data_IF_457741787966
#
_entry.id   IF_457741787966
#
_cell.length_a   1.000
_cell.length_b   1.000
_cell.length_c   1.000
_cell.angle_alpha   90.00
_cell.angle_beta   90.00
_cell.angle_gamma   90.00
#
_symmetry.space_group_name_H-M   'P 1'
#
loop_
_entity.id
_entity.type
_entity.pdbx_description
1 polymer ?
#
# COMPACT_ATOMS: atom_id res chain seq x y z
N UNK A 1 -5.86 20.68 9.05
CA UNK A 1 -4.44 19.35 9.35
C UNK A 1 -3.19 19.82 8.06
N UNK A 2 -2.62 19.82 8.62
CA UNK A 2 -1.02 20.27 7.54
C UNK A 2 -1.27 19.00 6.23
N UNK A 3 -0.78 19.11 5.75
CA UNK A 3 -0.82 17.90 4.25
C UNK A 3 0.34 16.86 4.44
N UNK A 4 1.20 17.62 5.29
CA UNK A 4 1.76 15.79 5.84
C UNK A 4 1.21 15.13 6.99
N UNK A 5 0.13 15.78 7.65
CA UNK A 5 -0.29 14.79 8.42
C UNK A 5 -1.69 14.77 7.85
N UNK A 6 -2.16 14.94 6.95
CA UNK A 6 -3.37 14.22 6.70
C UNK A 6 -3.32 13.15 5.18
N UNK A 7 -3.58 11.76 6.05
CA UNK A 7 -3.64 10.94 5.05
C UNK A 7 -4.47 10.41 3.60
N UNK A 8 -6.09 11.49 3.57
CA UNK A 8 -6.33 11.97 2.49
C UNK A 8 -5.33 12.89 1.50
N UNK A 9 -4.60 13.59 2.11
CA UNK A 9 -3.85 14.60 0.81
C UNK A 9 -2.61 14.20 0.92
N UNK A 10 -1.30 13.39 2.06
CA UNK A 10 -0.44 13.31 1.08
C UNK A 10 -0.05 11.80 2.11
N UNK A 11 0.33 10.59 1.50
CA UNK A 11 1.43 9.77 2.39
C UNK A 11 2.64 10.15 2.87
N UNK A 12 3.56 10.48 1.63
CA UNK A 12 4.81 10.77 1.53
C UNK A 12 4.98 11.19 2.87
N UNK A 13 6.24 10.29 2.99
CA UNK A 13 6.86 10.13 4.46
C UNK A 13 8.01 11.56 4.45
N UNK A 14 8.50 12.16 3.43
CA UNK A 14 9.71 13.22 3.22
C UNK A 14 8.50 14.52 3.93
N UNK A 15 7.27 14.24 4.09
CA UNK A 15 6.61 15.54 4.20
C UNK A 15 5.90 15.30 5.95
N UNK A 16 6.16 14.31 6.15
CA UNK A 16 6.12 13.93 7.78
C UNK A 16 7.11 14.09 8.72
N UNK A 17 6.91 13.99 10.46
CA UNK A 17 7.96 14.05 10.83
C UNK A 17 7.47 14.93 12.11
N UNK A 18 8.23 15.10 13.44
CA UNK A 18 7.55 15.72 14.55
C UNK A 18 6.53 15.25 15.24
N UNK A 19 5.77 14.21 14.72
CA UNK A 19 4.88 13.60 15.28
C UNK A 19 4.83 12.90 16.92
N UNK A 20 6.62 12.61 17.35
CA UNK A 20 6.53 12.24 18.89
C UNK A 20 5.81 12.68 19.52
N UNK A 21 5.77 14.56 19.86
CA UNK A 21 4.98 15.06 20.87
C UNK A 21 3.17 14.98 20.92
N UNK A 22 3.06 14.59 19.74
CA UNK A 22 1.49 14.70 19.45
C UNK A 22 0.50 13.19 19.65
N UNK A 23 1.37 11.87 19.49
CA UNK A 23 1.07 10.47 19.19
C UNK A 23 1.91 9.64 20.09
N UNK A 24 2.22 9.70 21.40
CA UNK A 24 3.23 8.95 22.22
C UNK A 24 2.89 7.24 22.00
N UNK A 25 1.63 6.97 22.28
CA UNK A 25 1.45 5.96 22.49
C UNK A 25 1.40 4.97 20.87
N UNK A 26 1.09 5.85 20.16
CA UNK A 26 1.27 4.88 18.50
C UNK A 26 2.93 4.96 18.28
N UNK A 27 3.78 5.60 18.72
CA UNK A 27 5.33 5.70 18.70
C UNK A 27 5.61 4.83 19.15
N UNK A 28 5.63 4.47 20.81
CA UNK A 28 5.95 3.61 21.14
C UNK A 28 5.36 1.96 20.71
N UNK A 29 4.41 2.28 20.33
CA UNK A 29 3.76 0.69 19.94
C UNK A 29 4.65 0.31 18.25
N UNK A 30 4.98 1.38 17.54
CA UNK A 30 5.76 1.74 16.73
C UNK A 30 7.19 1.14 16.49
N UNK A 31 7.93 1.59 17.66
CA UNK A 31 8.94 1.46 18.05
C UNK A 31 9.26 0.06 18.14
N UNK A 32 8.40 -0.11 19.56
CA UNK A 32 8.78 -1.85 19.86
C UNK A 32 8.16 -3.04 18.65
N UNK A 33 7.32 -2.29 17.56
CA UNK A 33 6.91 -2.97 16.50
C UNK A 33 8.19 -3.43 15.42
N UNK A 34 9.42 -2.08 15.56
CA UNK A 34 10.00 -2.08 14.46
C UNK A 34 11.42 -2.93 15.17
N UNK A 35 11.60 -2.60 16.46
CA UNK A 35 13.27 -3.44 17.01
C UNK A 35 12.17 -4.66 16.86
N UNK A 36 11.04 -5.52 17.03
CA UNK A 36 10.86 -6.61 16.74
C UNK A 36 11.07 -7.18 15.52
N UNK A 37 11.08 -6.84 14.55
CA UNK A 37 10.80 -7.48 13.42
C UNK A 37 12.70 -7.16 12.78
N UNK A 38 13.02 -5.89 13.47
CA UNK A 38 14.56 -5.92 13.20
C UNK A 38 15.35 -6.90 13.83
N UNK A 39 14.71 -7.73 14.75
CA UNK A 39 15.14 -9.08 15.06
C UNK A 39 16.45 -9.00 16.58
N UNK A 40 15.90 -7.31 17.47
CA UNK A 40 16.90 -7.56 17.82
C UNK A 40 16.28 -7.99 20.02
N UNK A 41 17.07 -9.07 20.32
CA UNK A 41 16.62 -9.70 22.25
C UNK A 41 15.81 -8.34 22.63
N UNK A 42 15.07 -8.88 23.65
CA UNK A 42 14.66 -10.68 23.71
C UNK A 42 12.79 -10.53 22.74
N UNK A 43 12.94 -9.78 21.66
CA UNK A 43 11.56 -9.49 21.12
C UNK A 43 11.44 -11.31 20.26
N UNK A 44 10.07 -11.69 19.88
CA UNK A 44 9.85 -12.47 19.16
C UNK A 44 10.46 -12.88 18.08
N UNK A 45 10.72 -11.82 17.11
CA UNK A 45 11.22 -12.02 15.90
C UNK A 45 13.05 -12.49 15.70
N UNK A 46 13.38 -11.76 17.21
CA UNK A 46 14.90 -12.76 17.00
C UNK A 46 14.80 -14.21 17.06
N UNK A 47 14.51 -15.03 17.98
CA UNK A 47 13.84 -16.37 17.81
C UNK A 47 13.83 -17.04 16.28
N UNK A 48 12.79 -16.22 16.22
CA UNK A 48 12.64 -17.40 14.54
C UNK A 48 13.44 -16.65 13.20
N UNK A 49 14.03 -15.56 13.32
CA UNK A 49 15.24 -15.29 12.47
C UNK A 49 16.35 -15.99 12.55
N UNK A 50 16.98 -15.95 13.81
CA UNK A 50 18.33 -16.35 13.71
C UNK A 50 18.27 -17.68 13.80
N UNK A 51 17.19 -18.67 13.51
CA UNK A 51 17.23 -20.29 13.76
C UNK A 51 17.46 -20.04 12.08
N UNK A 52 16.26 -18.98 11.10
CA UNK A 52 16.58 -19.52 9.79
C UNK A 52 18.01 -19.09 9.20
N UNK A 53 18.19 -17.97 9.67
CA UNK A 53 19.59 -17.62 9.18
C UNK A 53 20.55 -18.57 9.73
N UNK A 54 20.72 -19.45 10.86
CA UNK A 54 21.52 -20.85 11.41
C UNK A 54 21.69 -21.80 10.23
N UNK A 55 19.77 -22.58 9.97
CA UNK A 55 19.78 -23.21 9.10
C UNK A 55 20.21 -22.69 7.50
N UNK A 56 20.13 -21.82 7.04
CA UNK A 56 20.64 -21.03 6.01
C UNK A 56 22.42 -21.43 5.76
N UNK A 57 23.18 -20.94 6.76
CA UNK A 57 24.40 -21.26 6.61
C UNK A 57 25.01 -22.88 6.83
N UNK A 58 24.38 -23.65 7.37
CA UNK A 58 24.38 -25.28 7.13
C UNK A 58 23.80 -25.59 5.70
N UNK A 59 22.51 -25.15 5.15
CA UNK A 59 22.34 -25.35 3.77
C UNK A 59 22.93 -25.12 2.92
N UNK A 60 23.31 -23.49 2.47
CA UNK A 60 24.17 -22.94 1.27
C UNK A 60 24.95 -21.74 2.08
N UNK A 61 25.95 -21.11 1.89
CA UNK A 61 26.43 -20.18 2.44
C UNK A 61 26.01 -19.12 1.38
N UNK A 62 25.73 -18.82 0.26
CA UNK A 62 25.31 -17.64 -1.11
C UNK A 62 24.02 -17.63 0.01
N UNK A 63 22.76 -18.55 0.26
CA UNK A 63 21.83 -18.35 0.69
C UNK A 63 21.91 -17.45 2.11
N UNK A 64 22.93 -17.74 2.98
CA UNK A 64 23.29 -17.67 4.09
C UNK A 64 23.43 -15.87 3.82
N UNK A 65 24.35 -15.57 3.17
CA UNK A 65 24.97 -14.34 2.47
C UNK A 65 23.66 -13.45 2.29
N UNK A 66 22.83 -13.86 1.64
CA UNK A 66 21.61 -12.98 0.84
C UNK A 66 20.71 -13.15 1.95
N UNK A 67 20.37 -14.09 2.81
CA UNK A 67 19.34 -13.41 3.94
C UNK A 67 20.08 -12.58 5.29
N UNK A 68 21.05 -12.95 4.88
CA UNK A 68 22.57 -12.04 6.06
C UNK A 68 22.09 -10.96 5.74
N UNK A 69 22.47 -9.96 4.46
CA UNK A 69 22.67 -8.46 4.05
C UNK A 69 21.06 -8.17 3.77
N UNK A 70 20.02 -8.99 4.04
CA UNK A 70 18.44 -8.76 3.47
C UNK A 70 18.06 -8.17 4.72
N UNK A 71 18.55 -9.11 6.23
CA UNK A 71 18.43 -8.88 7.74
C UNK A 71 19.17 -7.62 7.81
N UNK A 72 19.90 -7.20 7.36
CA UNK A 72 20.55 -5.81 7.74
C UNK A 72 19.62 -4.57 6.91
N UNK A 73 20.10 -4.93 5.96
CA UNK A 73 18.47 -3.79 4.80
C UNK A 73 17.12 -3.72 5.59
N UNK A 74 16.41 -4.72 5.37
CA UNK A 74 15.06 -5.02 7.01
C UNK A 74 15.37 -3.47 8.20
N UNK A 75 16.24 -3.88 8.51
CA UNK A 75 16.11 -3.23 10.12
C UNK A 75 16.89 -1.77 9.32
N UNK A 76 17.53 -1.76 8.10
CA UNK A 76 17.79 -0.19 7.57
C UNK A 76 16.60 0.69 7.32
N UNK A 77 15.71 0.47 6.43
CA UNK A 77 14.09 0.66 5.97
C UNK A 77 13.22 0.87 7.34
N UNK A 78 13.34 0.29 7.90
CA UNK A 78 12.29 -0.01 8.95
C UNK A 78 12.18 0.92 9.96
N UNK A 79 14.03 1.42 10.20
CA UNK A 79 13.98 2.48 11.00
C UNK A 79 14.01 3.73 10.23
N UNK A 80 14.73 3.72 8.93
CA UNK A 80 14.31 4.87 8.28
C UNK A 80 12.52 5.77 8.51
N UNK A 81 11.39 4.54 8.48
CA UNK A 81 10.34 4.87 8.08
C UNK A 81 9.67 5.76 9.57
N UNK A 82 10.70 4.93 11.16
CA UNK A 82 10.09 5.47 12.23
C UNK A 82 10.77 6.96 12.59
N UNK A 83 12.27 7.05 11.50
CA UNK A 83 12.86 8.19 11.81
C UNK A 83 12.19 9.25 11.57
N UNK A 84 11.74 9.63 10.08
CA UNK A 84 10.95 10.31 9.22
C UNK A 84 9.86 10.63 9.74
N UNK A 85 8.63 9.72 10.42
CA UNK A 85 7.67 9.87 10.72
C UNK A 85 7.61 10.35 12.07
N UNK A 86 8.00 9.67 13.11
CA UNK A 86 8.27 10.29 14.46
C UNK A 86 8.93 11.62 15.16
N UNK A 87 10.53 11.14 14.47
CA UNK A 87 11.33 12.22 14.68
C UNK A 87 11.46 13.11 14.04
N UNK A 88 12.41 13.75 13.44
CA UNK A 88 12.85 15.40 13.01
C UNK A 88 11.62 16.27 13.15
N UNK A 89 11.73 17.39 12.80
CA UNK A 89 10.69 18.44 12.40
C UNK A 89 9.84 18.18 10.99
N UNK A 90 8.57 18.76 11.17
CA UNK A 90 7.81 19.04 10.31
C UNK A 90 8.32 19.36 9.15
N UNK A 91 8.41 18.89 7.95
CA UNK A 91 8.89 19.21 6.60
C UNK A 91 7.82 19.85 6.24
N UNK A 92 7.12 21.42 6.17
CA UNK A 92 6.04 21.40 5.39
C UNK A 92 6.86 22.03 4.72
N UNK A 93 6.94 21.92 2.96
CA UNK A 93 6.96 22.52 1.87
C UNK A 93 6.16 22.97 2.09
N UNK A 94 5.43 24.50 2.31
CA UNK A 94 4.41 25.27 1.48
C UNK A 94 4.41 25.35 0.07
N UNK A 95 4.17 24.38 -0.60
CA UNK A 95 4.20 24.86 -1.81
C UNK A 95 2.38 25.02 -1.89
N UNK A 96 2.88 26.95 -1.76
CA UNK A 96 1.55 27.60 -2.07
C UNK A 96 1.09 27.21 -3.23
N UNK A 97 -0.37 26.77 -3.65
CA UNK A 97 -1.02 27.43 -5.25
C UNK A 97 -1.09 28.72 -4.74
N UNK A 98 0.05 29.32 -5.41
CA UNK A 98 -0.26 30.63 -5.94
C UNK A 98 1.82 30.64 -6.29
N UNK A 99 2.16 30.56 -7.48
CA UNK A 99 3.41 30.16 -8.08
C UNK A 99 4.42 31.40 -7.67
N UNK A 100 4.65 31.92 -6.59
CA UNK A 100 5.45 32.80 -5.81
C UNK A 100 6.72 32.35 -4.68
N UNK A 101 7.53 31.83 -5.14
CA UNK A 101 8.85 31.39 -3.88
C UNK A 101 9.09 32.73 -3.15
N UNK A 102 9.02 32.68 -1.98
CA UNK A 102 9.80 33.22 -0.91
C UNK A 102 9.38 34.50 0.18
N UNK A 103 9.84 33.79 1.21
CA UNK A 103 10.32 34.46 2.42
C UNK A 103 10.76 33.76 3.89
N UNK A 104 11.79 34.06 4.31
CA UNK A 104 12.54 33.33 5.42
C UNK A 104 11.78 34.03 6.88
N UNK A 105 11.60 32.94 7.51
CA UNK A 105 10.67 33.33 8.84
C UNK A 105 11.43 34.33 9.65
N UNK A 106 11.35 35.90 9.98
CA UNK A 106 11.46 36.40 10.45
C UNK A 106 10.03 37.51 10.38
N UNK A 107 9.56 38.22 11.28
CA UNK A 107 8.45 39.31 10.91
C UNK A 107 7.00 39.33 10.35
N UNK A 108 6.16 38.04 10.96
CA UNK A 108 4.59 37.76 10.65
C UNK A 108 4.62 37.80 12.47
N UNK A 109 3.99 39.03 12.46
CA UNK A 109 3.37 39.45 13.74
C UNK A 109 2.03 38.70 13.99
N UNK A 110 2.34 38.25 15.17
CA UNK A 110 0.92 36.94 15.91
C UNK A 110 0.45 37.53 16.20
N UNK A 111 -0.29 38.85 15.82
CA UNK A 111 -1.62 39.06 15.97
C UNK A 111 -2.22 39.81 14.74
N UNK A 112 -3.03 39.14 14.33
CA UNK A 112 -4.28 39.61 13.28
C UNK A 112 -4.60 40.80 13.59
N UNK A 113 -3.97 41.82 12.83
CA UNK A 113 -4.69 43.12 12.80
C UNK A 113 -5.71 42.86 11.48
N UNK A 114 -6.86 42.57 11.73
CA UNK A 114 -8.11 42.80 10.74
C UNK A 114 -7.67 44.05 9.68
N UNK A 115 -7.21 43.22 8.42
CA UNK A 115 -7.13 44.16 7.38
C UNK A 115 -9.18 44.22 6.87
N UNK A 116 -9.76 44.98 7.29
CA UNK A 116 -10.96 45.91 6.69
C UNK A 116 -10.66 46.46 5.23
N UNK A 117 -11.30 46.13 4.41
CA UNK A 117 -11.76 46.92 2.95
C UNK A 117 -13.13 47.18 2.94
N UNK A 118 -12.67 48.00 3.74
CA UNK A 118 -14.14 49.22 3.28
C UNK A 118 -14.40 49.20 1.96
N UNK A 119 -14.89 49.91 0.83
CA UNK A 119 -16.78 49.65 0.79
C UNK A 119 -17.23 49.92 -0.54
N UNK A 120 -18.17 49.43 -0.99
CA UNK A 120 -19.51 50.47 -2.12
C UNK A 120 -20.85 49.66 -1.42
N UNK A 121 -21.35 50.04 -0.41
CA UNK A 121 -22.76 50.35 -0.26
C UNK A 121 -23.19 51.56 0.35
N UNK A 122 -23.84 52.69 -0.42
CA UNK A 122 -24.30 53.71 0.11
C UNK A 122 -25.50 53.00 0.98
N UNK A 123 -25.42 53.06 2.50
CA UNK A 123 -27.08 53.68 2.80
C UNK A 123 -27.21 54.24 3.84
N UNK A 124 -27.46 55.53 4.32
CA UNK A 124 -27.90 56.44 5.20
C UNK A 124 -28.34 55.84 6.87
N UNK A 125 -27.48 56.32 7.59
CA UNK A 125 -27.70 57.11 8.98
C UNK A 125 -29.27 56.85 9.67
N UNK A 126 -29.60 56.19 10.72
CA UNK A 126 -29.95 56.72 11.57
C UNK A 126 -30.13 55.81 12.75
N UNK A 127 -29.43 55.76 13.75
CA UNK A 127 -29.60 56.40 15.36
C UNK A 127 -30.89 55.37 16.18
N UNK A 128 -30.26 55.09 17.38
CA UNK A 128 -30.88 55.40 18.45
C UNK A 128 -31.07 53.12 18.89
N UNK A 129 -30.65 53.10 20.18
CA UNK A 129 -31.25 52.50 21.10
C UNK A 129 -30.80 51.24 21.42
N UNK A 130 -30.08 50.46 22.56
CA UNK A 130 -29.65 51.20 23.88
C UNK A 130 -29.45 49.61 24.62
N UNK A 131 -27.68 49.75 24.91
CA UNK A 131 -27.31 48.72 26.12
C UNK A 131 -28.39 48.63 27.08
N UNK A 132 -28.78 47.30 27.75
CA UNK A 132 -28.83 47.36 28.94
C UNK A 132 -28.21 45.73 29.29
N UNK A 133 -27.22 46.13 30.34
CA UNK A 133 -26.47 44.41 30.93
C UNK A 133 -26.85 43.56 32.56
N UNK A 134 -27.21 43.09 32.15
CA UNK A 134 -27.60 41.88 33.37
C UNK A 134 -27.25 40.69 33.31
N UNK A 135 -26.70 39.88 33.96
CA UNK A 135 -26.14 39.43 34.99
C UNK A 135 -26.23 38.36 35.70
N UNK A 136 -25.16 37.44 35.32
CA UNK A 136 -24.57 36.14 35.78
C UNK A 136 -25.57 34.68 35.87
N UNK A 137 -24.96 33.79 36.23
CA UNK A 137 -24.45 32.43 35.38
C UNK A 137 -25.16 31.14 35.86
N UNK A 138 -24.56 30.43 35.45
CA UNK A 138 -24.82 28.97 35.63
C UNK A 138 -25.58 28.10 34.87
N UNK A 139 -26.17 26.96 34.67
CA UNK A 139 -24.29 25.51 35.13
C UNK A 139 -25.07 24.58 34.33
N UNK A 140 -24.10 23.67 34.37
CA UNK A 140 -24.65 21.68 33.87
C UNK A 140 -25.61 21.31 34.03
N UNK A 141 -26.58 21.03 33.02
CA UNK A 141 -27.46 19.50 33.13
C UNK A 141 -27.16 18.73 31.70
N UNK A 142 -26.15 17.60 31.69
CA UNK A 142 -26.32 16.59 30.68
C UNK A 142 -28.15 15.93 32.02
N UNK A 143 -28.81 15.82 30.55
CA UNK A 143 -29.65 13.91 30.87
C UNK A 143 -30.31 13.89 29.59
N UNK A 144 -29.95 12.65 28.99
CA UNK A 144 -30.88 11.84 28.26
C UNK A 144 -32.23 11.82 28.81
N UNK A 145 -33.19 11.59 27.94
CA UNK A 145 -34.52 10.39 27.80
C UNK A 145 -35.15 10.90 26.25
N UNK A 146 -35.71 9.70 26.10
CA UNK A 146 -36.43 9.04 24.43
C UNK A 146 -37.83 9.48 25.48
N UNK A 147 -38.47 10.09 24.77
CA UNK A 147 -39.77 10.13 24.48
C UNK A 147 -40.51 9.98 22.56
N UNK A 148 -41.31 8.83 22.99
CA UNK A 148 -42.38 8.82 21.44
C UNK A 148 -43.24 9.45 21.49
N UNK A 149 -44.18 10.20 20.50
CA UNK A 149 -45.22 10.05 20.53
C UNK A 149 -45.71 11.22 19.20
N UNK A 150 -46.10 10.19 17.86
CA UNK A 150 -46.96 10.87 16.90
C UNK A 150 -47.92 12.18 16.84
N UNK A 151 -48.12 12.42 15.14
CA UNK A 151 -48.49 13.37 14.41
C UNK A 151 -49.21 14.62 14.77
N UNK A 152 -48.38 15.62 14.19
CA UNK A 152 -49.20 16.68 13.66
C UNK A 152 -48.39 17.48 12.60
N UNK A 153 -49.16 17.47 11.35
CA UNK A 153 -48.61 18.04 9.95
C UNK A 153 -48.03 19.59 11.12
N UNK A 154 -46.75 20.51 10.99
CA UNK A 154 -46.48 21.94 10.77
C UNK A 154 -45.62 22.29 10.09
N UNK A 155 -45.52 22.54 9.01
CA UNK A 155 -44.42 23.47 8.24
C UNK A 155 -43.27 23.41 8.59
N UNK A 156 -41.94 22.15 7.68
CA UNK A 156 -41.20 22.22 7.39
C UNK A 156 -40.35 23.63 7.98
N UNK A 157 -39.44 24.01 8.37
CA UNK A 157 -38.96 25.10 8.77
C UNK A 157 -37.71 25.04 7.47
N UNK A 158 -37.74 25.79 6.46
CA UNK A 158 -36.95 26.00 5.23
C UNK A 158 -35.80 26.36 6.11
N UNK A 159 -34.76 25.92 6.39
CA UNK A 159 -33.10 26.41 7.14
C UNK A 159 -32.93 25.42 8.29
N UNK A 160 -32.44 23.95 7.88
CA UNK A 160 -31.65 23.11 8.12
C UNK A 160 -30.44 23.72 8.10
N UNK A 161 -29.61 24.81 9.32
CA UNK A 161 -28.83 25.34 9.49
C UNK A 161 -27.95 23.58 10.05
N UNK A 162 -26.92 23.05 9.57
CA UNK A 162 -26.22 21.91 9.62
C UNK A 162 -25.85 23.01 10.61
N UNK A 163 -25.73 21.75 11.94
CA UNK A 163 -25.18 22.16 13.37
C UNK A 163 -23.97 22.36 13.25
N UNK A 164 -23.24 23.52 12.55
CA UNK A 164 -21.85 23.83 12.27
C UNK A 164 -20.65 23.21 13.65
N UNK A 165 -20.52 21.95 13.81
CA UNK A 165 -20.05 21.53 15.04
C UNK A 165 -19.09 22.70 14.43
N UNK A 166 -18.66 23.84 15.35
CA UNK A 166 -16.96 23.78 15.26
C UNK A 166 -15.92 22.73 15.84
N UNK A 167 -15.45 22.46 14.79
CA UNK A 167 -14.67 21.38 14.84
C UNK A 167 -13.53 22.06 14.39
N UNK A 168 -13.08 22.73 15.98
CA UNK A 168 -11.48 23.43 15.77
C UNK A 168 -10.52 22.44 15.01
N UNK A 169 -10.59 22.22 13.82
CA UNK A 169 -9.44 21.39 13.31
C UNK A 169 -8.48 21.80 13.86
N UNK A 170 -7.76 20.99 14.85
CA UNK A 170 -6.58 21.27 15.33
C UNK A 170 -5.34 20.96 13.86
N UNK A 171 -4.15 22.08 13.79
CA UNK A 171 -3.50 21.94 13.27
C UNK A 171 -2.54 20.62 13.42
N UNK A 172 -2.17 20.08 14.55
CA UNK A 172 -1.44 18.89 14.88
C UNK A 172 -2.64 17.50 15.36
N UNK A 173 -1.95 16.43 14.61
CA UNK A 173 -2.96 15.53 14.77
C UNK A 173 -2.92 15.20 16.53
N UNK A 174 -3.91 14.56 16.76
CA UNK A 174 -4.07 14.08 17.91
C UNK A 174 -3.63 12.37 18.05
N UNK A 175 -3.85 11.75 19.29
CA UNK A 175 -3.84 10.40 19.10
C UNK A 175 -4.87 9.73 18.99
N UNK A 176 -5.09 8.47 18.40
CA UNK A 176 -6.24 7.67 17.56
C UNK A 176 -7.27 7.54 19.28
N UNK A 177 -8.48 7.56 18.17
CA UNK A 177 -9.83 7.06 19.09
C UNK A 177 -9.17 5.87 19.57
N UNK A 178 -9.87 5.52 21.19
CA UNK A 178 -9.94 3.77 21.77
C UNK A 178 -9.81 2.92 21.19
N UNK A 179 -10.85 3.20 20.33
CA UNK A 179 -11.02 1.83 19.46
C UNK A 179 -9.85 1.01 18.43
N UNK A 180 -9.13 2.18 18.55
CA UNK A 180 -8.46 1.69 17.52
C UNK A 180 -6.97 1.33 18.33
N UNK A 181 -6.79 2.28 19.53
CA UNK A 181 -5.69 2.17 20.29
C UNK A 181 -5.66 0.98 21.19
N UNK A 182 -6.97 0.74 21.54
CA UNK A 182 -6.87 -0.76 21.86
C UNK A 182 -6.16 -2.02 21.43
N UNK A 183 -6.46 -2.53 20.08
CA UNK A 183 -5.69 -3.73 19.39
C UNK A 183 -4.78 -2.92 19.00
N UNK A 184 -4.13 -1.83 19.38
CA UNK A 184 -2.38 -2.28 19.13
C UNK A 184 -2.18 -2.32 20.49
N UNK A 185 -2.33 -2.14 22.00
CA UNK A 185 -2.35 -1.69 22.79
C UNK A 185 -1.98 -3.85 23.21
N UNK A 186 -2.96 -4.04 22.85
CA UNK A 186 -3.16 -5.82 22.54
C UNK A 186 -1.89 -6.61 21.95
N UNK A 187 -1.73 -5.96 20.85
CA UNK A 187 -0.71 -6.26 19.49
C UNK A 187 1.00 -6.50 20.73
N UNK A 188 0.88 -5.21 21.01
CA UNK A 188 2.13 -5.04 21.44
C UNK A 188 2.61 -6.16 22.80
N UNK A 189 1.44 -6.41 23.77
CA UNK A 189 1.58 -7.06 24.35
C UNK A 189 1.84 -8.83 24.50
N UNK A 190 0.97 -8.57 22.51
CA UNK A 190 1.41 -10.27 22.49
C UNK A 190 2.31 -10.20 22.12
N UNK A 191 3.41 -9.70 21.02
CA UNK A 191 4.62 -9.35 20.81
C UNK A 191 5.88 -9.45 21.88
N UNK A 192 5.63 -9.16 23.13
CA UNK A 192 6.31 -8.95 23.73
C UNK A 192 6.11 -10.67 24.90
N UNK A 193 4.98 -11.42 24.54
CA UNK A 193 4.20 -12.36 25.31
C UNK A 193 5.25 -13.58 24.56
N UNK A 194 4.96 -13.50 22.75
CA UNK A 194 5.66 -14.49 22.26
C UNK A 194 7.31 -14.40 22.16
N UNK A 195 7.82 -12.99 22.44
CA UNK A 195 9.32 -13.17 22.55
C UNK A 195 10.07 -13.43 24.20
N UNK A 196 9.28 -14.13 25.12
CA UNK A 196 9.22 -14.73 26.56
C UNK A 196 8.89 -16.26 26.17
N UNK A 197 7.55 -16.32 25.25
CA UNK A 197 7.75 -18.13 24.93
C UNK A 197 8.84 -18.44 24.38
N UNK A 198 9.38 -17.67 23.14
CA UNK A 198 10.87 -18.45 22.34
C UNK A 198 12.23 -18.30 23.68
N UNK A 199 11.84 -18.48 24.29
CA UNK A 199 13.56 -18.31 25.45
C UNK A 199 13.32 -19.96 25.95
N UNK A 200 14.54 -20.58 25.61
CA UNK A 200 14.36 -22.37 25.48
C UNK A 200 15.17 -22.20 27.18
N UNK A 201 13.82 -22.36 27.85
CA UNK A 201 14.20 -22.65 29.63
C UNK A 201 14.63 -23.39 30.08
N UNK A 202 14.26 -24.70 29.79
CA UNK A 202 14.59 -26.17 29.79
C UNK A 202 14.45 -26.91 28.36
N UNK A 203 14.62 -27.75 27.87
CA UNK A 203 14.88 -29.15 27.01
C UNK A 203 13.37 -29.82 26.92
N UNK A 204 12.58 -29.87 28.09
CA UNK A 204 11.45 -30.48 28.23
C UNK A 204 10.25 -29.18 28.00
N UNK A 205 10.46 -28.67 28.23
CA UNK A 205 9.48 -27.31 28.44
C UNK A 205 9.19 -26.53 26.98
N UNK A 206 10.02 -27.11 26.26
CA UNK A 206 9.42 -26.36 24.83
C UNK A 206 8.04 -26.84 24.07
N UNK A 207 7.52 -26.48 24.39
CA UNK A 207 5.82 -27.05 24.23
C UNK A 207 5.34 -26.89 22.63
N UNK A 208 5.94 -25.11 21.88
CA UNK A 208 6.04 -24.50 20.96
C UNK A 208 6.63 -25.45 19.84
N UNK A 209 7.96 -25.87 19.67
CA UNK A 209 8.53 -26.21 18.85
C UNK A 209 8.33 -27.93 18.62
N UNK A 210 7.95 -28.48 19.79
CA UNK A 210 7.32 -29.72 19.95
C UNK A 210 6.15 -29.43 19.05
N UNK A 211 5.31 -28.69 19.03
CA UNK A 211 3.64 -28.39 18.26
C UNK A 211 4.58 -28.38 16.70
N UNK A 212 5.66 -27.38 16.73
CA UNK A 212 5.75 -26.78 15.21
C UNK A 212 6.51 -27.56 14.55
N UNK A 213 7.08 -28.82 14.75
CA UNK A 213 8.10 -29.72 14.51
C UNK A 213 7.52 -30.20 13.05
N UNK A 214 8.11 -29.77 11.44
CA UNK A 214 7.54 -30.70 10.61
C UNK A 214 7.66 -31.99 10.97
N UNK A 215 6.73 -32.73 10.16
CA UNK A 215 6.85 -34.33 9.96
C UNK A 215 8.11 -35.01 9.08
N UNK A 216 8.72 -33.88 8.04
CA UNK A 216 9.79 -34.51 7.17
C UNK A 216 10.40 -33.13 7.72
N UNK A 217 12.24 -34.09 8.39
CA UNK A 217 13.19 -33.85 8.42
C UNK A 217 13.96 -33.97 7.12
N UNK A 218 14.31 -32.71 6.39
CA UNK A 218 15.21 -32.90 5.18
C UNK A 218 16.82 -32.41 5.82
N UNK A 219 16.71 -31.28 6.43
CA UNK A 219 17.76 -30.54 7.13
C UNK A 219 18.43 -31.36 8.59
N UNK A 220 18.96 -32.54 8.58
CA UNK A 220 19.75 -33.23 9.29
C UNK A 220 19.03 -33.55 10.71
N UNK A 221 19.26 -35.02 10.59
CA UNK A 221 18.54 -36.13 11.92
C UNK A 221 19.58 -35.69 12.81
N UNK A 222 18.93 -35.44 14.14
CA UNK A 222 18.98 -35.35 15.50
C UNK A 222 20.75 -35.90 15.60
N UNK A 223 21.61 -34.71 16.05
CA UNK A 223 22.91 -34.59 16.49
C UNK A 223 22.77 -34.08 18.11
N UNK A 224 22.36 -34.96 19.33
CA UNK A 224 22.37 -35.17 20.77
C UNK A 224 23.60 -34.14 20.76
N UNK A 225 23.66 -32.76 20.69
CA UNK A 225 24.46 -31.94 21.50
C UNK A 225 24.03 -31.25 21.98
N UNK A 226 24.06 -31.18 23.28
CA UNK A 226 23.47 -29.85 24.30
C UNK A 226 23.82 -28.53 23.26
N UNK A 227 22.73 -27.86 23.55
CA UNK A 227 22.33 -26.35 23.20
C UNK A 227 23.55 -26.01 23.59
N UNK A 228 24.90 -25.62 22.76
CA UNK A 228 26.75 -25.25 23.20
C UNK A 228 25.95 -23.72 23.20
N UNK A 229 25.48 -23.17 24.66
CA UNK A 229 25.00 -21.76 24.52
C UNK A 229 26.00 -20.68 24.16
N UNK A 230 27.30 -21.23 23.57
CA UNK A 230 28.65 -20.82 23.22
C UNK A 230 28.72 -20.89 21.80
N UNK A 231 28.29 -21.67 21.02
CA UNK A 231 28.00 -21.62 19.59
C UNK A 231 26.78 -20.62 19.54
N UNK A 232 25.49 -21.00 19.87
CA UNK A 232 23.83 -19.99 20.12
C UNK A 232 24.42 -18.86 20.36
N UNK A 233 25.45 -18.44 20.98
CA UNK A 233 25.46 -17.08 21.35
C UNK A 233 26.43 -16.56 20.15
N UNK A 234 27.65 -17.35 19.84
CA UNK A 234 27.88 -16.76 18.50
C UNK A 234 27.13 -16.26 17.28
N UNK A 235 26.29 -17.24 16.98
CA UNK A 235 25.44 -17.28 15.92
C UNK A 235 24.22 -16.01 16.12
N UNK A 236 24.06 -15.83 17.06
CA UNK A 236 23.25 -14.35 17.34
C UNK A 236 23.80 -13.12 17.75
N UNK A 237 25.39 -13.15 17.95
CA UNK A 237 26.05 -12.02 17.91
C UNK A 237 25.72 -12.05 16.93
N UNK A 238 26.31 -12.89 15.79
CA UNK A 238 26.33 -12.57 14.13
C UNK A 238 24.98 -11.66 13.54
N UNK A 239 23.89 -12.21 13.86
CA UNK A 239 23.00 -11.94 13.83
C UNK A 239 22.16 -10.59 14.20
N UNK A 240 22.49 -10.30 15.46
CA UNK A 240 21.96 -9.45 16.17
C UNK A 240 23.04 -7.96 15.70
N UNK A 241 24.67 -8.07 15.06
CA UNK A 241 25.15 -7.41 14.62
C UNK A 241 24.84 -6.58 13.77
N UNK A 242 24.44 -7.19 12.49
CA UNK A 242 23.73 -6.99 10.95
C UNK A 242 22.87 -6.18 11.07
N UNK A 243 21.85 -6.61 11.94
CA UNK A 243 20.50 -6.00 12.67
C UNK A 243 20.50 -4.21 12.88
N UNK A 244 21.81 -4.30 14.12
CA UNK A 244 22.82 -3.03 14.96
C UNK A 244 23.28 -2.34 13.52
N UNK A 245 23.99 -3.08 13.05
CA UNK A 245 24.20 -2.07 11.47
C UNK A 245 24.01 -1.46 10.99
N UNK A 246 22.77 -2.23 10.41
CA UNK A 246 21.49 -1.25 9.73
C UNK A 246 20.57 -0.30 10.29
N UNK A 247 20.24 -0.35 11.52
CA UNK A 247 20.03 0.46 12.18
C UNK A 247 20.89 1.69 12.60
N UNK A 248 21.99 1.34 12.96
CA UNK A 248 22.83 2.72 13.39
C UNK A 248 23.33 3.46 11.88
N UNK A 249 23.14 2.19 10.53
CA UNK A 249 23.21 3.63 9.09
C UNK A 249 22.11 4.41 9.19
N UNK A 250 20.83 3.91 9.41
CA UNK A 250 19.37 3.88 9.30
C UNK A 250 19.63 5.83 10.28
N UNK A 251 19.87 5.60 11.51
CA UNK A 251 20.34 6.45 12.01
C UNK A 251 21.30 7.35 11.89
N UNK A 252 22.48 6.96 11.04
CA UNK A 252 23.50 8.31 10.67
C UNK A 252 23.24 8.68 9.74
N UNK A 253 21.51 8.23 8.66
CA UNK A 253 21.87 9.31 7.63
C UNK A 253 20.66 9.66 7.30
N UNK A 254 19.38 9.58 8.70
CA UNK A 254 18.26 10.19 8.85
C UNK A 254 18.27 11.01 9.85
N UNK A 255 18.99 11.13 11.02
CA UNK A 255 19.05 11.86 12.15
C UNK A 255 18.50 13.78 11.87
N UNK A 256 17.30 13.49 12.84
CA UNK A 256 17.26 15.37 12.76
C UNK A 256 18.67 16.34 12.90
N UNK A 257 18.51 17.14 12.63
CA UNK A 257 19.92 18.44 12.45
C UNK A 257 19.89 18.77 13.90
N UNK A 258 19.58 18.46 14.73
CA UNK A 258 20.28 18.57 16.25
C UNK A 258 20.95 18.06 17.18
N UNK A 259 21.57 17.01 16.22
CA UNK A 259 22.56 16.24 17.40
C UNK A 259 23.75 16.88 17.27
N UNK A 260 24.27 17.24 18.99
CA UNK A 260 25.31 17.67 18.64
C UNK A 260 26.72 17.25 17.65
N UNK A 261 26.46 16.08 16.97
CA UNK A 261 27.56 15.70 16.04
C UNK A 261 27.21 16.80 15.07
N UNK A 262 28.13 17.69 14.87
CA UNK A 262 28.57 18.72 14.33
C UNK A 262 28.57 18.33 12.51
N UNK A 263 27.26 18.61 11.52
CA UNK A 263 28.01 18.18 10.28
C UNK A 263 28.86 17.64 9.50
N UNK A 264 28.92 16.10 9.92
CA UNK A 264 29.81 15.29 9.48
C UNK A 264 30.76 16.02 8.12
N UNK A 265 31.53 16.55 8.31
CA UNK A 265 32.60 16.22 7.53
C UNK A 265 33.24 15.14 5.88
N UNK A 266 32.50 13.83 6.79
CA UNK A 266 32.94 12.74 5.98
C UNK A 266 31.77 12.89 4.55
N UNK A 267 30.75 13.35 4.83
CA UNK A 267 29.63 13.35 3.81
C UNK A 267 29.93 14.31 2.91
N UNK A 268 30.75 15.15 2.91
CA UNK A 268 31.40 16.45 2.66
C UNK A 268 32.88 16.19 1.49
N UNK A 269 33.59 15.02 2.50
CA UNK A 269 34.42 14.31 1.78
C UNK A 269 34.46 13.28 0.74
N UNK A 270 33.41 12.46 0.93
CA UNK A 270 32.43 11.55 0.20
C UNK A 270 32.41 12.82 -1.09
N UNK A 271 31.86 13.65 -0.82
CA UNK A 271 31.09 14.61 -2.11
C UNK A 271 32.34 15.21 -2.84
N UNK A 272 33.46 15.02 -2.15
CA UNK A 272 34.67 15.42 -2.62
C UNK A 272 35.59 14.88 -3.42
N UNK A 273 35.19 13.83 -3.98
CA UNK A 273 36.31 12.98 -4.46
C UNK A 273 35.97 13.24 -6.30
N UNK A 274 36.85 13.42 -6.89
CA UNK A 274 36.92 13.64 -8.22
C UNK A 274 36.18 12.89 -9.51
N UNK A 275 36.50 13.03 -10.92
CA UNK A 275 36.09 12.76 -11.95
C UNK A 275 35.52 11.58 -11.63
N UNK A 276 35.59 10.38 -10.99
CA UNK A 276 35.13 9.27 -11.01
C UNK A 276 33.16 9.30 -10.50
N UNK A 277 32.98 10.75 -10.05
CA UNK A 277 31.62 10.99 -9.73
C UNK A 277 30.42 10.48 -10.80
N UNK A 278 30.94 10.77 -12.03
CA UNK A 278 30.00 10.53 -13.07
C UNK A 278 29.49 9.17 -13.32
N UNK A 279 30.41 8.25 -13.03
CA UNK A 279 29.91 6.45 -13.15
C UNK A 279 29.27 6.58 -11.81
N UNK A 280 29.42 6.72 -10.56
CA UNK A 280 29.11 6.40 -9.51
C UNK A 280 27.74 7.03 -9.16
N UNK A 281 27.34 8.33 -10.12
CA UNK A 281 26.38 9.07 -9.70
C UNK A 281 25.18 8.59 -10.89
N UNK A 282 25.87 7.46 -12.03
CA UNK A 282 24.83 6.86 -12.65
C UNK A 282 24.88 5.63 -12.21
N UNK A 283 25.12 4.89 -11.24
CA UNK A 283 24.94 3.45 -10.70
C UNK A 283 24.05 3.75 -10.12
N UNK A 284 24.35 5.14 -8.98
CA UNK A 284 23.18 6.09 -8.06
C UNK A 284 21.22 5.53 -8.48
N UNK A 285 21.76 6.69 -9.85
CA UNK A 285 20.38 6.77 -10.13
C UNK A 285 19.73 5.60 -11.14
N UNK A 286 20.61 4.69 -11.41
CA UNK A 286 20.11 3.11 -11.72
C UNK A 286 19.18 2.87 -10.75
N UNK A 287 20.15 2.57 -9.91
CA UNK A 287 19.80 1.79 -8.73
C UNK A 287 18.06 2.47 -8.02
N UNK A 288 18.23 4.44 -8.10
CA UNK A 288 17.27 4.66 -7.50
C UNK A 288 16.08 4.78 -8.40
N UNK A 289 16.16 5.03 -10.11
CA UNK A 289 14.95 4.65 -10.78
C UNK A 289 14.32 3.40 -10.64
N UNK A 290 15.21 2.30 -10.62
CA UNK A 290 15.05 0.69 -10.64
C UNK A 290 13.70 0.63 -9.13
N UNK A 291 14.48 1.20 -8.43
CA UNK A 291 13.72 1.09 -6.69
C UNK A 291 12.45 1.88 -6.95
N UNK A 292 12.68 2.90 -6.95
CA UNK A 292 11.44 4.26 -7.80
C UNK A 292 10.56 3.89 -8.13
N UNK A 293 10.56 2.78 -9.85
CA UNK A 293 9.71 2.26 -10.13
C UNK A 293 9.45 0.91 -9.90
N UNK A 294 9.66 0.19 -8.64
CA UNK A 294 9.00 -0.95 -8.02
C UNK A 294 9.99 -2.01 -9.30
N UNK A 295 11.00 -1.72 -9.10
CA UNK A 295 11.55 -2.88 -10.39
C UNK A 295 11.16 -2.86 -11.39
N UNK A 296 10.39 -1.88 -12.18
CA UNK A 296 9.78 -2.12 -13.27
C UNK A 296 8.87 -3.00 -13.40
N UNK A 297 8.75 -3.89 -12.31
CA UNK A 297 7.86 -5.22 -12.48
C UNK A 297 6.49 -5.23 -13.04
N UNK A 298 5.83 -3.73 -12.22
CA UNK A 298 4.54 -3.52 -12.70
C UNK A 298 4.22 -3.31 -14.18
N UNK A 299 5.51 -2.17 -14.93
CA UNK A 299 5.51 -2.33 -16.24
C UNK A 299 5.63 -3.42 -17.08
N UNK A 300 6.80 -4.01 -17.05
CA UNK A 300 6.69 -5.69 -17.56
C UNK A 300 5.25 -5.92 -17.22
N UNK A 301 4.73 -6.25 -16.69
CA UNK A 301 3.35 -7.10 -16.07
C UNK A 301 2.65 -6.75 -17.21
N UNK A 302 2.48 -5.22 -17.09
CA UNK A 302 0.84 -4.54 -18.01
C UNK A 302 1.45 -4.61 -19.39
N UNK A 303 2.62 -4.62 -19.80
CA UNK A 303 2.94 -4.80 -21.04
C UNK A 303 2.76 -6.36 -22.01
N UNK A 304 3.55 -7.67 -21.01
CA UNK A 304 3.66 -8.67 -21.51
C UNK A 304 2.40 -9.55 -21.03
N UNK A 305 2.29 -9.76 -20.15
CA UNK A 305 1.16 -10.00 -19.44
C UNK A 305 -0.35 -10.15 -20.02
N UNK A 306 -0.69 -8.14 -19.37
CA UNK A 306 -1.79 -7.84 -19.46
C UNK A 306 -2.28 -7.43 -21.44
N UNK A 307 -0.64 -6.72 -22.14
CA UNK A 307 -0.79 -6.69 -23.43
C UNK A 307 -1.22 -7.85 -24.11
N UNK A 308 0.20 -9.14 -23.51
CA UNK A 308 -0.34 -10.36 -24.65
C UNK A 308 -1.91 -10.78 -24.56
N UNK A 309 -2.48 -11.33 -23.44
CA UNK A 309 -3.86 -11.78 -23.44
C UNK A 309 -4.55 -10.78 -23.35
N UNK A 310 -4.38 -9.09 -23.84
CA UNK A 310 -5.84 -8.57 -24.65
C UNK A 310 -5.03 -9.17 -26.05
N UNK A 311 -4.08 -9.34 -26.63
CA UNK A 311 -3.91 -9.67 -27.98
C UNK A 311 -4.50 -11.08 -28.47
N UNK A 312 -4.39 -11.68 -27.40
CA UNK A 312 -4.80 -13.15 -27.20
C UNK A 312 -6.55 -13.12 -27.70
N UNK A 313 -6.99 -12.44 -26.75
CA UNK A 313 -8.34 -12.46 -26.58
C UNK A 313 -8.79 -11.81 -27.79
N UNK A 314 -8.32 -11.07 -28.55
CA UNK A 314 -8.76 -9.83 -30.26
C UNK A 314 -8.59 -11.20 -31.03
N UNK A 315 -7.36 -12.08 -30.63
CA UNK A 315 -7.50 -13.46 -32.07
C UNK A 315 -8.79 -14.43 -31.52
N UNK A 316 -8.62 -14.51 -30.55
CA UNK A 316 -10.10 -15.27 -30.34
C UNK A 316 -12.02 -15.20 -30.84
N UNK A 317 -11.76 -13.60 -30.67
CA UNK A 317 -13.48 -12.97 -30.89
C UNK A 317 -12.83 -12.84 -32.65
N UNK A 318 -11.35 -12.82 -32.81
CA UNK A 318 -11.53 -12.81 -34.88
C UNK A 318 -11.49 -13.99 -35.08
N UNK A 319 -11.26 -15.70 -34.02
CA UNK A 319 -11.55 -16.45 -35.09
C UNK A 319 -12.85 -16.95 -34.55
N UNK A 320 -13.85 -16.31 -33.64
CA UNK A 320 -15.48 -16.89 -33.39
C UNK A 320 -15.65 -16.27 -34.35
N UNK A 321 -15.64 -15.07 -34.78
CA UNK A 321 -16.49 -14.47 -35.88
C UNK A 321 -16.34 -14.47 -37.23
N UNK A 322 -14.90 -15.00 -37.55
CA UNK A 322 -14.49 -15.52 -39.08
C UNK A 322 -14.96 -17.19 -39.30
N UNK A 323 -14.60 -17.78 -38.30
CA UNK A 323 -14.88 -19.63 -38.70
C UNK A 323 -16.10 -20.17 -37.64
N UNK A 324 -16.27 -19.71 -36.65
CA UNK A 324 -17.00 -20.59 -35.77
C UNK A 324 -18.81 -19.78 -36.52
N UNK A 325 -18.72 -18.61 -36.52
CA UNK A 325 -19.86 -17.39 -37.59
C UNK A 325 -20.56 -17.83 -39.20
N UNK A 326 -18.79 -18.02 -39.30
CA UNK A 326 -18.53 -18.09 -40.91
C UNK A 326 -19.01 -19.73 -41.56
N UNK A 327 -19.06 -20.53 -41.10
CA UNK A 327 -19.49 -22.03 -41.03
C UNK A 327 -21.23 -22.18 -41.41
N UNK A 328 -21.82 -21.96 -40.14
CA UNK A 328 -23.40 -22.25 -40.54
C UNK A 328 -23.79 -21.11 -41.47
N UNK A 329 -23.25 -19.64 -41.46
CA UNK A 329 -23.67 -19.02 -42.61
C UNK A 329 -23.39 -19.05 -43.95
N UNK A 330 -22.24 -19.88 -44.16
CA UNK A 330 -21.47 -20.21 -45.58
C UNK A 330 -22.56 -21.34 -45.97
N UNK A 331 -23.05 -22.81 -44.69
CA UNK A 331 -23.89 -23.80 -45.07
C UNK A 331 -25.03 -23.13 -45.56
N UNK A 332 -25.47 -22.40 -44.78
CA UNK A 332 -26.68 -21.77 -45.54
C UNK A 332 -26.77 -20.71 -46.48
N UNK A 333 -26.10 -19.92 -47.24
CA UNK A 333 -25.63 -19.93 -48.60
C UNK A 333 -25.33 -20.64 -49.59
N UNK A 334 -24.67 -22.16 -49.30
CA UNK A 334 -24.62 -22.99 -50.18
C UNK A 334 -26.10 -23.71 -50.52
N UNK A 335 -26.75 -23.65 -49.64
CA UNK A 335 -28.04 -24.24 -49.49
C UNK A 335 -29.26 -23.29 -50.47
N UNK A 336 -29.08 -22.33 -49.86
CA UNK A 336 -29.79 -21.11 -51.06
C UNK A 336 -29.58 -21.25 -52.43
N UNK A 337 -27.98 -21.16 -52.65
CA UNK A 337 -27.51 -21.53 -54.17
C UNK A 337 -27.84 -22.84 -54.21
N UNK A 338 -28.07 -23.75 -54.10
CA UNK A 338 -28.29 -25.12 -54.78
C UNK A 338 -29.77 -25.01 -55.08
N UNK A 339 -30.17 -24.24 -54.37
CA UNK A 339 -32.01 -24.29 -54.38
C UNK A 339 -32.06 -23.13 -55.79
N UNK A 340 -31.43 -22.77 -55.74
CA UNK A 340 -31.53 -21.60 -57.34
C UNK A 340 -31.37 -22.35 -58.60
N UNK A 341 -30.53 -23.01 -58.01
CA UNK A 341 -29.91 -24.37 -59.06
C UNK A 341 -31.07 -25.74 -59.74
N UNK A 342 -31.60 -25.98 -58.85
CA UNK A 342 -32.70 -27.13 -58.51
C UNK A 342 -33.43 -25.94 -59.28
N UNK A 343 -34.63 -25.01 -59.01
CA UNK A 343 -35.64 -24.45 -59.41
C UNK A 343 -35.06 -24.12 -60.94
N UNK A 344 -33.99 -23.64 -61.52
CA UNK A 344 -33.44 -23.08 -62.64
C UNK A 344 -33.93 -24.14 -63.46
N UNK A 345 -33.73 -25.60 -63.13
CA UNK A 345 -34.20 -26.98 -63.64
C UNK A 345 -35.43 -26.69 -64.48
N UNK A 346 -36.42 -26.47 -63.57
CA UNK A 346 -37.77 -26.49 -63.71
C UNK A 346 -38.19 -25.54 -65.06
N UNK A 347 -37.45 -25.65 -65.99
CA UNK A 347 -37.82 -24.71 -67.31
C UNK A 347 -39.45 -24.87 -68.33
N UNK A 348 -40.70 -25.51 -67.44
CA UNK A 348 -42.06 -25.32 -67.82
C UNK A 348 -42.12 -25.41 -68.82
N UNK A 349 -41.20 -26.39 -69.65
CA UNK A 349 -41.47 -26.80 -70.85
C UNK A 349 -41.85 -28.55 -70.96
N UNK A 350 -42.93 -28.89 -71.04
CA UNK A 350 -43.29 -30.33 -71.14
C UNK A 350 -42.16 -31.03 -71.98
N UNK A 351 -41.58 -31.25 -72.53
CA UNK A 351 -40.65 -31.71 -73.70
C UNK A 351 -39.43 -32.29 -72.59
N UNK A 352 -39.10 -30.96 -71.81
CA UNK A 352 -37.81 -31.21 -70.99
C UNK A 352 -38.33 -32.02 -69.84
N UNK A 353 -39.45 -32.04 -69.09
CA UNK A 353 -39.74 -33.51 -68.17
C UNK A 353 -39.92 -34.84 -68.68
N UNK A 354 -40.37 -34.77 -70.11
CA UNK A 354 -40.33 -35.82 -70.81
C UNK A 354 -38.96 -36.59 -71.17
N UNK A 355 -38.55 -35.51 -71.27
CA UNK A 355 -36.61 -35.89 -71.18
C UNK A 355 -35.91 -36.17 -70.16
N UNK A 356 -36.38 -35.76 -69.00
CA UNK A 356 -35.72 -36.29 -67.24
C UNK A 356 -36.38 -37.50 -67.13
N UNK A 357 -37.57 -37.61 -67.47
CA UNK A 357 -37.93 -39.28 -67.28
C UNK A 357 -37.82 -40.20 -67.87
N UNK A 358 -37.15 -40.37 -69.10
CA UNK A 358 -36.91 -41.43 -70.33
C UNK A 358 -35.50 -41.59 -69.81
N UNK A 359 -34.16 -40.50 -69.52
CA UNK A 359 -33.40 -40.16 -68.65
C UNK A 359 -32.91 -41.49 -67.42
N UNK A 360 -33.92 -40.79 -66.63
CA UNK A 360 -34.39 -41.80 -65.71
C UNK A 360 -34.21 -43.11 -65.44
N UNK A 361 -35.76 -43.93 -66.57
CA UNK A 361 -36.34 -44.80 -67.07
C UNK A 361 -35.08 -45.74 -67.58
N UNK A 362 -34.32 -45.15 -68.70
CA UNK A 362 -33.09 -45.74 -68.86
C UNK A 362 -31.59 -45.52 -68.36
N UNK A 363 -31.46 -45.06 -66.96
CA UNK A 363 -30.48 -44.97 -65.84
C UNK A 363 -30.82 -46.21 -64.90
N UNK A 364 -32.07 -46.33 -64.55
CA UNK A 364 -32.74 -46.85 -63.91
C UNK A 364 -32.51 -48.68 -64.97
N UNK A 365 -32.42 -48.75 -65.94
CA UNK A 365 -32.43 -50.21 -66.63
C UNK A 365 -31.55 -50.29 -66.84
N UNK A 366 -30.12 -49.38 -66.76
CA UNK A 366 -28.60 -49.77 -66.97
C UNK A 366 -28.25 -50.46 -65.56
N UNK A 367 -28.71 -49.80 -64.50
CA UNK A 367 -28.59 -49.65 -63.22
C UNK A 367 -28.67 -51.35 -62.88
N UNK A 368 -30.45 -51.66 -63.45
CA UNK A 368 -31.17 -53.02 -63.21
C UNK A 368 -30.42 -54.02 -63.87
N UNK A 369 -29.75 -54.04 -65.10
CA UNK A 369 -29.06 -54.97 -65.81
C UNK A 369 -27.61 -55.03 -65.63
N UNK A 370 -27.03 -54.15 -65.30
CA UNK A 370 -25.80 -54.50 -64.60
C UNK A 370 -25.35 -54.29 -63.22
#
# INVERSE_FOLDING_TARGET
TLVGYCPKKSQNMVLMGGLTKHVPITKNSFLLGTLSLCGIPPLACFWSKDEILNDSWLYSPIFAIIAWSTAGLTAFYMCRIYLLTFEGHLNVHFQNYSGKRNTPLYSISLWGKEGSKISNKNFRLVTLLKMNKSGRPCFFSNKVDLIDDNVRNMIQPFLSIPNLGNTKTSLYPYESDNTMLFPILILILFTLFVGFLGIPFNQDVDILTKWLTPSINLLHKNSNNSIDWYEFCKDAVFSVSIASFGIFIAFFLYKPVYSSFQNLYLINSFAKMGPKRNIYDKIKNAIYDWSYNRGYIDSFYGTFFIGGMRKLAKLTHFFDRIIIDGIPNGVGLMSFFVAEVIKSVGGGRISSYLFFYFSYVSIFLVIYYF
#
